data_IF_741106316621
#
_entry.id   IF_741106316621
#
_cell.length_a   1.000
_cell.length_b   1.000
_cell.length_c   1.000
_cell.angle_alpha   90.00
_cell.angle_beta   90.00
_cell.angle_gamma   90.00
#
_symmetry.space_group_name_H-M   'P 1'
#
loop_
_entity.id
_entity.type
_entity.pdbx_description
1 polymer ?
#
# COMPACT_ATOMS: atom_id res chain seq x y z
N UNK A 1 10.53 -16.19 -24.76
CA UNK A 1 11.69 -14.81 -23.96
C UNK A 1 11.00 -13.75 -24.03
N UNK A 2 9.71 -12.89 -24.98
CA UNK A 2 9.52 -12.00 -25.24
C UNK A 2 8.43 -11.29 -24.28
N UNK A 3 7.84 -12.55 -23.74
CA UNK A 3 6.82 -11.91 -22.34
C UNK A 3 7.32 -12.31 -21.33
N UNK A 4 8.53 -12.45 -20.69
CA UNK A 4 9.01 -11.66 -19.32
C UNK A 4 9.28 -10.32 -19.20
N UNK A 5 9.43 -9.65 -20.27
CA UNK A 5 10.06 -8.08 -20.63
C UNK A 5 9.10 -7.21 -19.83
N UNK A 6 7.63 -7.58 -20.11
CA UNK A 6 6.72 -6.28 -19.57
C UNK A 6 6.51 -6.43 -18.10
N UNK A 7 6.82 -7.93 -17.59
CA UNK A 7 6.69 -7.79 -15.77
C UNK A 7 8.14 -7.13 -15.52
N UNK A 8 9.11 -7.61 -16.04
CA UNK A 8 10.69 -6.64 -15.80
C UNK A 8 10.42 -5.20 -16.20
N UNK A 9 9.48 -4.34 -16.83
CA UNK A 9 9.10 -2.99 -16.93
C UNK A 9 8.65 -2.90 -15.66
N UNK A 10 7.59 -3.41 -15.44
CA UNK A 10 6.97 -2.89 -13.76
C UNK A 10 8.00 -3.44 -12.57
N UNK A 11 8.86 -3.74 -12.72
CA UNK A 11 9.79 -4.15 -11.71
C UNK A 11 10.83 -3.18 -11.67
N UNK A 12 11.22 -2.71 -12.25
CA UNK A 12 11.81 -1.57 -12.62
C UNK A 12 10.83 -0.17 -12.31
N UNK A 13 9.78 -0.12 -12.08
CA UNK A 13 9.48 1.53 -11.61
C UNK A 13 9.24 0.83 -10.18
N UNK A 14 10.09 0.21 -9.55
CA UNK A 14 9.61 -0.48 -7.93
C UNK A 14 10.65 0.81 -7.46
N UNK A 15 10.38 1.95 -6.52
CA UNK A 15 11.20 2.23 -5.50
C UNK A 15 10.01 3.61 -5.24
N UNK A 16 9.41 3.36 -3.73
CA UNK A 16 9.41 4.82 -2.89
C UNK A 16 8.14 4.51 -2.39
N UNK A 17 7.37 4.86 -1.74
CA UNK A 17 5.87 5.33 -1.02
C UNK A 17 5.82 5.83 0.30
N UNK A 18 4.93 6.77 0.08
CA UNK A 18 3.68 7.18 1.22
C UNK A 18 2.46 7.10 1.21
N UNK A 19 1.78 6.98 1.84
CA UNK A 19 0.10 7.55 1.51
C UNK A 19 -0.02 8.79 1.36
N UNK A 20 -0.27 9.17 0.87
CA UNK A 20 -1.09 10.34 0.19
C UNK A 20 -1.46 11.27 1.12
N UNK A 21 -0.39 11.48 1.65
CA UNK A 21 -0.72 12.47 2.94
C UNK A 21 -0.60 14.44 2.12
N UNK A 22 0.32 14.24 1.20
CA UNK A 22 -0.19 15.58 0.35
C UNK A 22 -1.59 15.84 0.08
N UNK A 23 -2.18 14.77 -0.76
CA UNK A 23 -3.50 14.85 -1.40
C UNK A 23 -4.11 15.16 -0.30
N UNK A 24 -3.96 14.88 1.18
CA UNK A 24 -5.32 14.55 2.40
C UNK A 24 -5.45 16.73 2.28
N UNK A 25 -6.77 16.76 1.93
CA UNK A 25 -7.60 17.81 2.67
C UNK A 25 -6.82 18.78 1.51
N UNK A 26 -6.68 18.60 0.44
CA UNK A 26 -5.24 19.50 -0.48
C UNK A 26 -6.43 19.77 -1.96
N UNK A 27 -6.40 21.44 -2.08
CA UNK A 27 -7.24 22.44 -3.32
C UNK A 27 -8.37 22.33 -3.50
N UNK A 28 -9.38 21.42 -2.58
CA UNK A 28 -10.53 21.40 -2.84
C UNK A 28 -10.42 20.21 -4.49
N UNK A 29 -9.37 19.36 -4.14
CA UNK A 29 -9.73 18.47 -5.45
C UNK A 29 -10.91 17.22 -5.12
N UNK A 30 -11.36 17.03 -6.27
CA UNK A 30 -12.71 15.34 -6.29
C UNK A 30 -11.95 14.61 -5.52
N UNK A 31 -10.92 14.12 -5.99
CA UNK A 31 -9.94 12.92 -5.49
C UNK A 31 -9.72 12.73 -3.68
N UNK A 32 -9.98 14.06 -2.90
CA UNK A 32 -10.01 14.30 -1.52
C UNK A 32 -11.01 13.58 -1.06
N UNK A 33 -11.79 13.22 -1.89
CA UNK A 33 -13.39 12.39 -1.23
C UNK A 33 -13.06 11.04 -0.94
N UNK A 34 -11.60 10.14 -2.30
CA UNK A 34 -11.22 9.02 -1.54
C UNK A 34 -11.07 9.29 -0.36
N UNK A 35 -10.06 10.08 0.08
CA UNK A 35 -9.42 9.79 1.64
C UNK A 35 -10.08 10.78 2.93
N UNK A 36 -11.54 11.33 2.42
CA UNK A 36 -11.95 12.12 3.23
C UNK A 36 -13.31 11.92 2.81
N UNK A 37 -14.59 11.31 2.59
CA UNK A 37 -15.99 11.32 2.12
C UNK A 37 -16.90 12.32 2.48
N UNK A 38 -16.17 13.09 3.83
CA UNK A 38 -16.79 14.24 4.11
C UNK A 38 -16.28 15.40 3.97
N UNK A 39 -15.18 15.39 3.06
CA UNK A 39 -14.65 16.65 2.35
C UNK A 39 -15.27 17.59 1.85
N UNK A 40 -15.15 18.76 2.11
CA UNK A 40 -16.12 19.96 1.39
C UNK A 40 -15.48 20.06 -0.11
N UNK A 41 -16.33 20.00 -1.81
CA UNK A 41 -16.33 19.96 -2.83
C UNK A 41 -17.03 21.09 -3.07
N UNK A 42 -16.10 22.60 -3.50
CA UNK A 42 -17.22 23.36 -4.17
C UNK A 42 -17.68 23.36 -5.55
N UNK A 43 -17.47 22.47 -6.24
CA UNK A 43 -17.91 21.95 -7.68
C UNK A 43 -19.14 21.74 -7.98
N UNK A 44 -19.66 22.29 -8.90
CA UNK A 44 -21.62 21.78 -9.17
C UNK A 44 -21.33 20.33 -9.74
N UNK A 45 -20.40 20.18 -10.36
CA UNK A 45 -20.06 18.98 -11.18
C UNK A 45 -18.86 18.90 -11.88
N UNK A 46 -18.27 17.76 -11.80
CA UNK A 46 -16.57 16.93 -11.74
C UNK A 46 -17.11 15.57 -12.90
N UNK A 47 -16.03 15.66 -13.56
CA UNK A 47 -15.61 14.06 -14.35
C UNK A 47 -14.03 14.13 -14.13
N UNK A 48 -13.87 13.27 -13.75
CA UNK A 48 -12.15 12.50 -14.13
C UNK A 48 -12.16 12.02 -15.50
N UNK A 49 -10.72 12.77 -16.37
CA UNK A 49 -10.00 12.14 -17.47
C UNK A 49 -10.18 10.56 -16.97
N UNK A 50 -10.72 9.30 -17.93
CA UNK A 50 -10.47 7.75 -17.47
C UNK A 50 -9.02 7.49 -17.68
N UNK A 51 -8.84 6.80 -16.69
CA UNK A 51 -7.77 6.62 -16.87
C UNK A 51 -6.08 7.29 -16.33
N UNK A 52 -6.76 8.41 -15.72
CA UNK A 52 -5.70 9.98 -15.94
C UNK A 52 -6.47 10.78 -15.22
N UNK A 53 -7.72 10.16 -14.32
CA UNK A 53 -8.26 11.39 -13.23
C UNK A 53 -7.51 11.32 -12.15
N UNK A 54 -6.82 9.55 -11.59
CA UNK A 54 -6.01 9.88 -10.82
C UNK A 54 -5.29 8.80 -10.78
N UNK A 55 -3.59 8.84 -10.96
CA UNK A 55 -2.77 7.61 -11.18
C UNK A 55 -1.57 7.67 -10.02
N UNK A 56 -1.47 6.82 -9.48
CA UNK A 56 -0.78 6.89 -8.04
C UNK A 56 0.13 5.48 -7.57
N UNK A 57 1.33 5.60 -7.19
CA UNK A 57 1.82 4.74 -6.93
C UNK A 57 3.40 5.13 -5.81
N UNK A 58 2.97 4.48 -4.71
CA UNK A 58 3.70 4.74 -3.65
C UNK A 58 4.77 3.39 -3.45
N UNK A 59 5.74 3.34 -2.80
CA UNK A 59 6.35 2.10 -2.30
C UNK A 59 7.56 2.38 -1.26
N UNK A 60 8.26 1.55 -0.20
CA UNK A 60 8.92 1.82 0.36
C UNK A 60 9.72 0.59 1.13
N UNK A 61 10.81 0.50 1.83
CA UNK A 61 11.22 -0.40 2.74
C UNK A 61 12.55 0.25 4.16
N UNK A 62 11.65 -0.43 5.36
CA UNK A 62 12.48 0.13 6.11
C UNK A 62 13.80 -0.23 6.83
N UNK A 63 14.34 -1.35 5.90
CA UNK A 63 15.55 -1.80 6.56
C UNK A 63 16.77 -1.21 5.97
N UNK A 64 17.15 -1.27 4.98
CA UNK A 64 18.17 -0.14 4.09
C UNK A 64 17.52 0.01 2.75
N UNK A 65 19.00 0.75 2.45
CA UNK A 65 18.59 1.90 0.90
C UNK A 65 19.39 1.37 0.26
N UNK A 66 19.05 1.07 -1.40
CA UNK A 66 19.77 0.97 -2.25
C UNK A 66 21.28 1.20 -2.65
N UNK A 67 21.36 2.74 -2.00
CA UNK A 67 22.60 3.49 -1.54
C UNK A 67 23.04 2.66 -0.40
N UNK A 68 22.85 1.99 0.57
CA UNK A 68 23.74 1.20 1.65
C UNK A 68 24.35 0.08 0.71
N UNK A 69 23.98 -0.25 -0.29
CA UNK A 69 24.57 -2.02 -1.00
C UNK A 69 25.16 -1.05 -2.40
N UNK A 70 24.48 -0.11 -2.85
CA UNK A 70 25.39 -0.01 -4.48
C UNK A 70 26.02 1.61 -4.61
N UNK A 71 25.93 2.07 -3.73
CA UNK A 71 26.61 3.35 -3.85
C UNK A 71 28.48 3.14 -4.58
N UNK A 72 28.39 3.86 -5.13
CA UNK A 72 30.21 4.02 -5.92
C UNK A 72 31.02 5.25 -5.01
N UNK A 73 31.16 4.49 -4.07
CA UNK A 73 31.91 4.98 -2.42
C UNK A 73 33.40 4.33 -2.36
N UNK A 74 33.70 3.44 -2.88
CA UNK A 74 34.90 2.98 -2.52
C UNK A 74 35.13 1.87 -1.83
N UNK A 75 33.97 1.88 -1.16
CA UNK A 75 34.10 0.66 0.09
C UNK A 75 33.37 -0.43 -0.82
N UNK A 76 33.79 -2.14 -0.28
CA UNK A 76 33.86 -3.22 -0.61
C UNK A 76 31.85 -3.89 -0.60
N UNK A 77 31.66 -4.28 -1.23
CA UNK A 77 30.06 -5.02 -1.08
C UNK A 77 29.84 -5.77 -0.29
N UNK A 78 30.68 -6.73 0.33
CA UNK A 78 30.75 -7.20 1.16
C UNK A 78 30.64 -6.27 2.61
N UNK A 79 31.61 -5.42 2.44
CA UNK A 79 31.28 -4.58 3.96
C UNK A 79 30.01 -3.93 4.06
N UNK A 80 29.58 -3.28 2.46
CA UNK A 80 28.23 -2.61 2.84
C UNK A 80 27.30 -3.53 3.09
N UNK A 81 27.15 -4.58 2.53
CA UNK A 81 26.16 -5.95 3.03
C UNK A 81 25.87 -5.96 4.68
N UNK A 82 26.98 -6.48 5.00
CA UNK A 82 27.15 -6.78 6.40
C UNK A 82 27.13 -5.37 7.20
N UNK A 83 27.38 -4.23 6.93
CA UNK A 83 27.06 -2.90 7.73
C UNK A 83 25.33 -3.11 7.41
N UNK A 84 24.42 -2.84 5.85
CA UNK A 84 23.25 -2.97 6.26
C UNK A 84 22.49 -4.26 6.99
N UNK A 85 22.50 -5.32 7.10
CA UNK A 85 22.64 -6.26 8.06
C UNK A 85 22.60 -6.30 9.39
N UNK A 86 23.78 -5.10 9.90
CA UNK A 86 24.33 -4.88 11.35
C UNK A 86 23.23 -3.89 11.40
N UNK A 87 22.32 -2.88 11.04
CA UNK A 87 21.77 -1.64 11.18
C UNK A 87 20.62 -2.44 11.16
N UNK A 88 19.61 -3.53 10.52
CA UNK A 88 18.75 -3.86 10.25
C UNK A 88 17.91 -4.20 11.69
N UNK A 89 16.77 -3.72 11.70
CA UNK A 89 15.87 -4.04 13.17
C UNK A 89 15.17 -5.77 13.13
N UNK A 90 15.08 -5.53 14.33
CA UNK A 90 13.92 -6.88 14.95
C UNK A 90 12.95 -7.29 13.74
N UNK A 91 12.47 -6.64 12.72
CA UNK A 91 11.98 -6.54 11.96
C UNK A 91 11.53 -6.07 11.04
N UNK A 92 12.03 -5.60 9.65
CA UNK A 92 11.81 -5.03 8.37
C UNK A 92 10.33 -5.23 8.01
N UNK A 93 9.48 -4.30 7.34
CA UNK A 93 9.15 -4.54 6.34
C UNK A 93 8.98 -3.81 4.70
N UNK A 94 9.06 -4.16 3.80
CA UNK A 94 8.68 -3.60 2.43
C UNK A 94 7.01 -3.53 2.01
N UNK A 95 6.66 -2.41 1.34
CA UNK A 95 5.22 -1.88 1.17
C UNK A 95 5.23 -0.90 -0.02
N UNK A 96 4.22 -2.00 -0.76
CA UNK A 96 3.53 -1.27 -2.28
C UNK A 96 2.39 -0.81 -2.45
N UNK A 97 1.67 0.34 -2.69
CA UNK A 97 0.33 0.54 -3.04
C UNK A 97 0.79 1.34 -4.62
N UNK A 98 -0.42 0.83 -5.21
CA UNK A 98 -0.79 1.32 -6.74
C UNK A 98 -2.32 1.84 -6.46
N UNK A 99 -2.71 2.91 -7.11
CA UNK A 99 -4.26 2.88 -7.64
C UNK A 99 -4.27 4.12 -8.83
N UNK A 100 -5.13 3.04 -9.48
CA UNK A 100 -5.65 3.65 -10.96
C UNK A 100 -6.88 3.71 -11.16
N UNK A 101 -7.28 5.11 -11.37
CA UNK A 101 -8.87 5.72 -11.40
C UNK A 101 -9.45 5.88 -12.93
N UNK A 102 -9.76 4.44 -12.59
CA UNK A 102 -9.99 4.10 -14.38
C UNK A 102 -11.63 5.24 -14.82
N UNK A 103 -12.38 5.44 -13.91
CA UNK A 103 -13.65 6.44 -13.86
C UNK A 103 -13.98 6.89 -12.62
N UNK A 104 -14.34 8.64 -12.95
CA UNK A 104 -14.72 9.08 -11.14
C UNK A 104 -15.42 10.23 -12.34
N UNK A 105 -16.26 10.60 -11.44
CA UNK A 105 -17.60 11.81 -11.48
C UNK A 105 -17.87 12.18 -10.16
N UNK A 106 -18.76 13.04 -10.22
CA UNK A 106 -19.62 14.00 -8.98
C UNK A 106 -20.56 14.67 -9.36
N UNK A 107 -21.42 15.07 -8.73
CA UNK A 107 -22.34 16.41 -8.79
C UNK A 107 -23.01 16.44 -7.54
N UNK A 108 -23.24 18.13 -7.29
CA UNK A 108 -24.42 18.58 -6.51
C UNK A 108 -25.59 18.66 -6.36
N UNK A 109 -26.41 17.66 -6.00
CA UNK A 109 -27.69 17.24 -5.41
C UNK A 109 -28.70 18.99 -5.19
N UNK A 110 -30.10 19.17 -5.65
CA UNK A 110 -30.63 20.49 -5.29
C UNK A 110 -30.38 21.00 -3.97
N UNK A 111 -30.38 20.07 -2.76
CA UNK A 111 -30.19 20.05 -1.41
C UNK A 111 -28.87 20.58 -0.59
N UNK A 112 -27.75 20.75 -1.85
CA UNK A 112 -26.39 20.80 -1.81
C UNK A 112 -25.59 19.95 -1.26
N UNK A 113 -26.36 18.38 -1.02
CA UNK A 113 -25.30 17.68 -1.02
C UNK A 113 -24.66 16.78 -1.98
N UNK A 114 -23.45 16.34 -2.18
CA UNK A 114 -22.69 16.13 -3.12
C UNK A 114 -22.23 14.65 -3.44
N UNK A 115 -23.04 13.81 -4.21
CA UNK A 115 -23.03 13.03 -4.69
C UNK A 115 -21.67 12.66 -5.76
N UNK A 116 -20.78 11.68 -4.93
CA UNK A 116 -19.47 11.00 -6.18
C UNK A 116 -19.68 9.48 -6.19
N UNK A 117 -19.06 9.11 -7.54
CA UNK A 117 -19.02 7.57 -7.71
C UNK A 117 -17.84 7.66 -8.93
N UNK A 118 -17.26 6.39 -8.62
CA UNK A 118 -16.12 5.75 -9.32
C UNK A 118 -15.73 4.45 -9.35
N UNK A 119 -14.73 3.73 -10.34
CA UNK A 119 -14.18 2.48 -10.46
C UNK A 119 -12.40 2.76 -9.91
N UNK A 120 -12.09 2.52 -9.29
CA UNK A 120 -10.64 2.57 -9.30
C UNK A 120 -9.81 0.81 -9.52
N UNK A 121 -8.97 0.84 -9.77
CA UNK A 121 -8.38 -0.55 -9.69
C UNK A 121 -7.34 0.36 -8.28
N UNK A 122 -6.62 -1.06 -7.33
CA UNK A 122 -6.08 -1.14 -6.25
C UNK A 122 -4.88 -2.12 -5.99
N UNK A 123 -3.68 -2.26 -6.24
CA UNK A 123 -2.57 -3.53 -6.29
C UNK A 123 -2.10 -2.94 -4.79
N UNK A 124 -2.22 -3.60 -3.51
CA UNK A 124 -1.58 -3.74 -2.26
C UNK A 124 -0.64 -4.59 -2.05
N UNK A 125 0.83 -4.40 -1.95
CA UNK A 125 1.38 -5.51 -1.48
C UNK A 125 1.98 -5.02 0.25
N UNK A 126 2.08 -6.19 1.05
CA UNK A 126 3.50 -5.86 2.31
C UNK A 126 3.74 -6.63 2.41
N UNK A 127 5.04 -6.79 2.76
CA UNK A 127 5.67 -8.06 3.47
C UNK A 127 6.58 -7.76 5.01
N UNK A 128 6.65 -8.81 5.55
CA UNK A 128 7.28 -8.28 6.87
C UNK A 128 8.89 -9.44 7.33
N UNK A 129 9.79 -8.67 7.33
CA UNK A 129 10.52 -9.85 7.10
C UNK A 129 11.55 -9.97 8.73
N UNK A 130 11.79 -11.00 9.17
CA UNK A 130 12.49 -11.40 10.64
C UNK A 130 14.06 -10.85 10.14
N UNK A 131 14.64 -10.06 11.45
CA UNK A 131 16.41 -10.22 11.57
C UNK A 131 16.58 -11.35 11.45
N UNK A 132 16.55 -12.52 11.87
CA UNK A 132 16.69 -13.88 11.76
C UNK A 132 16.67 -14.64 10.20
N UNK A 133 15.99 -14.28 9.58
CA UNK A 133 16.18 -14.45 8.37
C UNK A 133 17.02 -14.08 7.64
N UNK A 134 17.15 -12.52 7.15
CA UNK A 134 18.25 -11.87 6.61
C UNK A 134 19.67 -12.15 7.38
N UNK A 135 19.62 -12.70 9.12
CA UNK A 135 20.71 -12.95 9.41
C UNK A 135 21.50 -14.90 8.79
N UNK A 136 20.32 -15.65 8.76
CA UNK A 136 20.07 -17.22 8.27
C UNK A 136 20.75 -16.65 6.69
N UNK A 137 20.19 -15.79 5.81
CA UNK A 137 20.91 -15.77 4.51
C UNK A 137 22.08 -15.14 4.44
N UNK A 138 22.05 -14.43 5.06
CA UNK A 138 23.65 -13.67 5.31
C UNK A 138 25.13 -14.31 5.68
N UNK A 139 24.26 -15.02 6.78
CA UNK A 139 25.85 -15.80 7.50
C UNK A 139 25.74 -17.71 7.19
N UNK A 140 24.67 -17.97 6.75
CA UNK A 140 24.24 -19.31 6.53
C UNK A 140 24.17 -19.99 7.58
N UNK A 141 23.52 -21.37 7.33
CA UNK A 141 23.10 -22.28 8.43
C UNK A 141 24.66 -22.83 9.73
N UNK A 142 25.53 -22.41 9.28
CA UNK A 142 27.01 -23.10 9.69
C UNK A 142 26.95 -22.50 11.83
N UNK A 143 26.36 -21.45 11.81
CA UNK A 143 26.46 -21.56 13.38
C UNK A 143 25.57 -22.43 14.05
N UNK A 144 26.24 -23.10 14.68
CA UNK A 144 25.49 -24.34 15.51
C UNK A 144 24.63 -23.97 16.22
N UNK A 145 23.54 -24.44 16.92
CA UNK A 145 22.46 -24.53 18.12
C UNK A 145 21.69 -22.62 17.63
N UNK A 146 22.13 -22.40 16.70
CA UNK A 146 21.51 -20.97 16.73
C UNK A 146 20.36 -20.75 16.31
N UNK A 147 19.15 -20.63 16.57
CA UNK A 147 17.80 -20.90 16.15
C UNK A 147 17.53 -19.59 15.29
N UNK A 148 16.85 -19.71 14.45
CA UNK A 148 16.32 -18.50 13.67
C UNK A 148 14.86 -18.45 13.67
N UNK A 149 14.38 -17.81 13.87
CA UNK A 149 12.64 -17.83 13.93
C UNK A 149 11.78 -16.97 12.98
N UNK A 150 11.24 -17.83 12.52
CA UNK A 150 10.30 -17.14 11.10
C UNK A 150 9.08 -16.53 11.86
N UNK A 151 8.54 -16.12 12.58
CA UNK A 151 7.62 -15.92 13.96
C UNK A 151 7.26 -14.23 13.16
N UNK A 152 8.07 -13.54 13.00
CA UNK A 152 7.41 -12.36 12.23
C UNK A 152 7.49 -12.43 10.96
N UNK A 153 8.17 -13.52 10.07
CA UNK A 153 7.63 -13.71 8.97
C UNK A 153 6.14 -13.28 8.38
N UNK A 154 5.80 -12.45 7.45
CA UNK A 154 4.27 -12.30 7.22
C UNK A 154 4.05 -11.28 5.64
N UNK A 155 3.44 -12.04 4.73
CA UNK A 155 3.01 -11.30 3.29
C UNK A 155 1.96 -11.32 3.43
N UNK A 156 1.34 -9.99 2.85
CA UNK A 156 -0.09 -9.82 2.07
C UNK A 156 -0.02 -9.13 0.78
N UNK A 157 -0.63 -9.66 -0.56
CA UNK A 157 -0.58 -9.16 -1.04
C UNK A 157 -1.76 -9.04 -1.80
N UNK A 158 -2.55 -8.15 -2.74
CA UNK A 158 -3.96 -8.17 -3.20
C UNK A 158 -4.00 -7.35 -4.40
N UNK A 159 -4.79 -7.43 -5.50
CA UNK A 159 -5.48 -6.58 -6.84
C UNK A 159 -6.57 -6.58 -6.74
N UNK A 160 -7.51 -4.93 -6.48
CA UNK A 160 -8.99 -5.11 -6.07
C UNK A 160 -9.58 -4.55 -7.32
N UNK A 161 -10.55 -4.64 -8.18
CA UNK A 161 -11.33 -3.54 -8.60
C UNK A 161 -12.38 -2.81 -7.56
N UNK A 162 -12.37 -1.70 -7.55
CA UNK A 162 -13.90 -0.89 -6.44
C UNK A 162 -14.49 -0.64 -7.50
N UNK A 163 -15.68 -0.72 -6.74
CA UNK A 163 -16.84 0.63 -7.61
C UNK A 163 -17.30 1.25 -5.91
N UNK A 164 -17.54 2.22 -6.35
CA UNK A 164 -17.74 3.20 -5.09
C UNK A 164 -18.81 4.44 -5.61
N UNK A 165 -19.71 4.57 -4.51
CA UNK A 165 -20.34 5.63 -4.47
C UNK A 165 -20.86 6.45 -2.58
N UNK A 166 -20.43 7.66 -2.95
CA UNK A 166 -20.41 8.29 -1.45
C UNK A 166 -21.34 9.77 -1.63
N UNK A 167 -21.36 10.05 -0.44
CA UNK A 167 -22.04 11.01 -0.21
C UNK A 167 -21.59 11.81 0.50
N UNK A 168 -21.30 13.30 0.33
CA UNK A 168 -21.40 14.13 1.10
C UNK A 168 -22.16 15.24 1.85
N UNK A 169 -22.55 15.53 2.60
CA UNK A 169 -23.72 16.23 3.17
C UNK A 169 -23.22 16.91 4.26
N UNK A 170 -23.75 18.27 3.71
CA UNK A 170 -23.42 19.87 4.58
C UNK A 170 -24.63 19.63 5.51
N UNK A 171 -24.12 18.92 6.77
CA UNK A 171 -25.41 19.14 7.99
C UNK A 171 -25.52 20.38 8.44
N UNK A 172 -24.71 21.45 8.40
CA UNK A 172 -24.59 23.12 8.98
C UNK A 172 -23.79 24.01 8.48
N UNK A 173 -23.53 24.92 9.10
CA UNK A 173 -22.40 25.74 8.41
C UNK A 173 -21.17 25.24 9.23
N UNK A 174 -21.28 24.83 10.62
CA UNK A 174 -20.40 24.03 10.92
C UNK A 174 -19.34 22.48 10.94
N UNK A 175 -20.56 21.42 10.60
CA UNK A 175 -20.19 20.26 9.87
C UNK A 175 -21.08 19.81 8.42
N UNK A 176 -19.27 19.50 8.06
CA UNK A 176 -20.09 18.34 6.42
C UNK A 176 -19.88 16.65 6.88
N UNK A 177 -20.60 15.53 6.82
CA UNK A 177 -20.47 14.73 7.74
C UNK A 177 -20.75 13.97 5.84
N UNK A 178 -19.72 12.61 5.13
CA UNK A 178 -19.50 12.01 4.51
C UNK A 178 -19.94 10.39 4.78
N UNK A 179 -19.95 9.67 3.89
CA UNK A 179 -19.92 8.33 3.61
C UNK A 179 -19.47 7.80 2.26
N UNK A 180 -19.02 6.90 1.96
CA UNK A 180 -19.06 6.08 1.05
C UNK A 180 -19.87 4.11 1.25
N UNK A 181 -19.78 3.91 -0.14
CA UNK A 181 -20.49 2.48 0.05
C UNK A 181 -19.18 2.02 -0.96
N UNK A 182 -18.66 0.70 -1.04
CA UNK A 182 -17.54 0.13 -1.92
C UNK A 182 -18.21 -1.23 -2.54
N UNK A 183 -18.24 -1.49 -3.56
CA UNK A 183 -17.97 -3.08 -3.52
C UNK A 183 -16.71 -3.35 -4.45
N UNK A 184 -15.73 -4.72 -3.68
CA UNK A 184 -14.76 -5.08 -4.24
C UNK A 184 -14.65 -6.32 -4.86
N UNK A 185 -14.20 -6.18 -6.24
CA UNK A 185 -13.35 -7.70 -7.22
C UNK A 185 -12.43 -7.92 -6.97
N UNK A 186 -12.07 -8.78 -5.71
CA UNK A 186 -10.90 -9.35 -5.94
C UNK A 186 -9.87 -10.01 -7.05
N UNK A 187 -9.39 -9.56 -7.90
CA UNK A 187 -8.38 -10.31 -8.82
C UNK A 187 -7.22 -11.43 -8.19
N UNK A 188 -6.61 -11.24 -7.57
CA UNK A 188 -5.88 -11.93 -6.43
C UNK A 188 -5.31 -11.57 -5.22
N UNK A 189 -5.26 -12.50 -3.94
CA UNK A 189 -5.20 -12.16 -2.84
C UNK A 189 -4.27 -13.20 -2.12
N UNK A 190 -3.02 -12.97 -1.42
CA UNK A 190 -2.17 -13.43 -0.59
C UNK A 190 -2.80 -13.06 0.76
N UNK A 191 -2.63 -13.90 1.68
CA UNK A 191 -2.62 -13.85 2.91
C UNK A 191 -1.61 -14.75 3.89
N UNK A 192 -0.53 -14.32 4.42
CA UNK A 192 -0.06 -15.01 5.45
C UNK A 192 -0.59 -14.68 6.98
N UNK A 193 -1.22 -15.79 7.52
CA UNK A 193 -2.09 -15.60 8.70
C UNK A 193 -1.26 -15.70 9.88
N UNK A 194 -0.54 -17.07 10.26
CA UNK A 194 -0.16 -17.51 11.47
C UNK A 194 1.44 -18.09 10.95
N UNK A 195 2.46 -17.70 11.41
CA UNK A 195 3.75 -18.04 10.81
C UNK A 195 4.24 -18.34 11.99
N UNK A 196 4.62 -19.30 12.73
CA UNK A 196 5.89 -19.91 13.65
C UNK A 196 6.81 -21.15 13.38
N UNK A 197 7.72 -21.03 14.37
CA UNK A 197 8.32 -22.09 14.11
C UNK A 197 10.00 -21.47 14.24
N UNK A 198 11.26 -22.21 14.19
CA UNK A 198 12.17 -22.08 14.34
C UNK A 198 13.30 -23.21 12.97
N UNK A 199 14.66 -22.46 12.71
CA UNK A 199 15.46 -22.63 11.75
C UNK A 199 16.39 -23.18 12.66
N UNK A 200 17.24 -24.45 13.33
CA UNK A 200 18.50 -24.28 13.34
C UNK A 200 19.54 -25.61 13.11
N UNK A 201 20.52 -25.43 13.15
CA UNK A 201 21.61 -26.42 12.77
C UNK A 201 22.04 -26.86 14.11
N UNK A 202 22.42 -28.33 14.36
CA UNK A 202 23.10 -28.71 14.91
C UNK A 202 24.65 -29.93 14.83
N UNK A 203 25.07 -30.26 15.53
CA UNK A 203 26.53 -32.11 15.11
C UNK A 203 25.30 -32.78 14.52
N UNK A 204 25.56 -33.05 14.04
CA UNK A 204 25.47 -34.44 13.49
C UNK A 204 25.85 -35.72 13.58
N UNK A 205 25.50 -36.68 13.45
CA UNK A 205 25.55 -38.21 14.24
C UNK A 205 26.82 -39.00 13.07
N UNK A 206 25.91 -38.68 12.42
CA UNK A 206 26.11 -39.58 10.94
C UNK A 206 27.15 -38.62 10.02
N UNK A 207 26.44 -37.28 9.99
CA UNK A 207 26.91 -36.84 9.26
C UNK A 207 27.42 -35.12 9.90
N UNK A 208 28.59 -34.09 9.36
CA UNK A 208 28.62 -33.13 10.44
C UNK A 208 27.76 -31.89 10.53
N UNK A 209 26.55 -32.24 9.96
CA UNK A 209 25.14 -30.95 10.75
C UNK A 209 24.12 -32.27 10.52
N UNK A 210 23.55 -31.63 11.56
CA UNK A 210 21.98 -31.53 11.45
C UNK A 210 20.88 -30.53 11.50
N UNK A 211 20.02 -30.00 10.38
CA UNK A 211 18.74 -29.51 10.27
C UNK A 211 17.98 -29.41 10.71
N UNK A 212 17.68 -28.57 11.53
CA UNK A 212 15.77 -28.49 12.23
C UNK A 212 14.94 -28.02 11.58
N UNK A 213 13.46 -28.16 11.41
CA UNK A 213 12.57 -27.07 11.35
C UNK A 213 11.73 -27.74 12.55
N UNK A 214 11.66 -26.48 14.03
CA UNK A 214 10.94 -26.67 14.71
C UNK A 214 10.16 -25.95 15.04
N UNK A 215 8.51 -26.53 15.67
CA UNK A 215 7.21 -26.31 16.14
C UNK A 215 6.57 -25.40 14.86
N UNK A 216 7.09 -25.42 13.14
CA UNK A 216 6.63 -25.15 12.29
C UNK A 216 4.94 -25.12 12.06
N UNK A 217 4.28 -23.66 11.86
CA UNK A 217 2.44 -23.67 11.92
C UNK A 217 2.98 -22.55 10.63
N UNK A 218 2.84 -22.61 9.49
CA UNK A 218 2.73 -22.05 8.53
C UNK A 218 1.18 -21.36 8.06
N UNK A 219 0.92 -20.82 7.01
CA UNK A 219 -0.39 -20.68 6.56
C UNK A 219 -0.34 -19.40 5.46
N UNK A 220 -0.40 -19.87 4.44
CA UNK A 220 -0.09 -18.52 3.60
C UNK A 220 -1.62 -19.34 2.71
N UNK A 221 -2.57 -18.68 2.70
CA UNK A 221 -4.04 -18.46 1.81
C UNK A 221 -3.75 -17.66 0.85
N UNK A 222 -4.39 -18.20 -0.42
CA UNK A 222 -3.85 -17.72 -1.70
C UNK A 222 -5.30 -17.91 -2.16
N UNK A 223 -5.80 -16.99 -3.49
CA UNK A 223 -6.57 -17.28 -4.53
C UNK A 223 -6.38 -16.39 -5.61
N UNK A 224 -6.80 -16.78 -6.65
CA UNK A 224 -6.68 -16.58 -8.33
C UNK A 224 -5.05 -16.04 -8.48
N UNK A 225 -4.04 -16.97 -8.02
CA UNK A 225 -2.81 -16.75 -8.23
C UNK A 225 -2.65 -18.16 -9.08
N UNK A 226 -3.19 -19.54 -8.12
CA UNK A 226 -2.97 -20.72 -9.02
C UNK A 226 -3.74 -21.31 -9.80
N UNK A 227 -3.38 -21.72 -10.72
CA UNK A 227 -4.64 -22.61 -12.00
C UNK A 227 -4.77 -23.71 -12.29
N UNK A 228 -5.23 -24.37 -11.80
CA UNK A 228 -5.14 -26.09 -12.57
C UNK A 228 -5.37 -26.67 -13.95
N UNK A 229 -5.75 -25.30 -15.10
CA UNK A 229 -6.34 -25.97 -16.17
C UNK A 229 -4.81 -24.91 -17.00
N UNK A 230 -4.29 -24.52 -16.65
CA UNK A 230 -2.68 -23.91 -17.77
C UNK A 230 -3.44 -22.54 -17.94
N UNK A 231 -4.21 -21.93 -17.36
CA UNK A 231 -4.73 -20.46 -17.11
C UNK A 231 -3.36 -19.68 -17.15
N UNK A 232 -3.17 -18.86 -17.25
CA UNK A 232 -2.08 -17.62 -17.02
C UNK A 232 -2.83 -16.10 -16.61
N UNK A 233 -2.40 -15.59 -15.60
CA UNK A 233 -2.82 -14.34 -15.17
C UNK A 233 -2.33 -13.52 -16.43
N UNK A 234 -2.81 -13.23 -17.55
CA UNK A 234 -3.21 -12.35 -18.46
C UNK A 234 -3.57 -10.88 -18.22
N UNK A 235 -3.58 -10.08 -19.39
CA UNK A 235 -4.27 -8.90 -19.01
C UNK A 235 -6.16 -9.38 -19.35
N UNK A 236 -6.31 -10.32 -19.88
CA UNK A 236 -7.09 -10.35 -20.19
C UNK A 236 -8.39 -11.08 -19.23
N UNK A 237 -7.59 -11.42 -18.32
CA UNK A 237 -8.32 -12.44 -17.02
C UNK A 237 -8.43 -11.39 -15.85
N UNK A 238 -7.33 -10.66 -15.74
CA UNK A 238 -7.57 -9.14 -15.06
C UNK A 238 -8.36 -8.69 -15.28
N UNK A 239 -8.66 -7.99 -16.19
CA UNK A 239 -9.68 -7.54 -16.79
C UNK A 239 -11.08 -8.12 -16.59
N UNK A 240 -11.44 -9.25 -16.94
CA UNK A 240 -12.56 -10.06 -16.08
C UNK A 240 -12.67 -9.80 -14.75
N UNK A 241 -11.87 -10.21 -14.05
CA UNK A 241 -11.71 -9.96 -12.60
C UNK A 241 -12.41 -8.90 -12.17
N UNK A 242 -11.95 -7.55 -12.43
CA UNK A 242 -11.90 -6.13 -11.98
C UNK A 242 -13.04 -6.19 -12.00
N UNK A 243 -14.09 -6.38 -12.91
CA UNK A 243 -15.66 -6.04 -13.54
C UNK A 243 -16.64 -7.66 -12.79
N UNK A 244 -16.34 -7.45 -11.29
CA UNK A 244 -17.06 -8.22 -10.84
C UNK A 244 -16.89 -9.83 -10.82
N UNK A 245 -15.88 -10.06 -11.76
CA UNK A 245 -15.40 -11.47 -12.17
C UNK A 245 -15.00 -12.09 -11.38
N UNK A 246 -14.61 -11.09 -10.13
CA UNK A 246 -13.41 -11.94 -9.40
C UNK A 246 -14.10 -12.09 -8.00
N UNK A 247 -13.11 -12.61 -6.91
CA UNK A 247 -13.92 -12.06 -5.31
C UNK A 247 -14.59 -11.40 -4.91
N UNK A 248 -15.76 -11.55 -4.62
CA UNK A 248 -16.43 -10.41 -3.72
C UNK A 248 -16.04 -9.95 -2.66
N UNK A 249 -16.25 -8.41 -2.52
CA UNK A 249 -16.68 -7.92 -0.92
C UNK A 249 -17.22 -7.06 -1.26
N UNK A 250 -17.52 -6.52 0.11
CA UNK A 250 -18.31 -5.43 0.50
C UNK A 250 -17.20 -3.95 1.60
N UNK A 251 -17.51 -3.25 1.27
CA UNK A 251 -16.75 -1.64 2.39
C UNK A 251 -17.44 -0.37 2.19
N UNK A 252 -17.00 0.07 4.08
CA UNK A 252 -17.73 1.33 3.78
C UNK A 252 -16.59 2.14 4.76
N UNK A 253 -16.50 3.56 4.11
CA UNK A 253 -15.73 4.76 4.33
C UNK A 253 -16.62 5.90 5.07
N UNK A 254 -16.06 6.59 5.97
CA UNK A 254 -17.06 7.79 7.01
C UNK A 254 -16.30 8.77 6.69
N UNK A 255 -16.86 10.01 7.58
CA UNK A 255 -15.54 11.23 7.55
C UNK A 255 -16.16 12.25 7.50
N UNK A 256 -16.20 13.23 7.90
CA UNK A 256 -16.03 14.28 8.50
C UNK A 256 -15.13 15.91 8.16
N UNK A 257 -15.70 17.00 7.49
CA UNK A 257 -14.66 18.44 7.97
C UNK A 257 -16.13 19.03 8.64
N UNK A 258 -15.30 19.54 10.26
CA UNK A 258 -15.83 20.34 11.37
C UNK A 258 -15.15 22.01 10.99
N UNK A 259 -15.70 22.98 10.93
CA UNK A 259 -15.42 24.00 10.74
C UNK A 259 -15.84 24.74 12.56
N UNK A 260 -14.76 25.09 13.17
CA UNK A 260 -14.60 25.21 14.82
C UNK A 260 -14.33 26.87 14.99
N UNK A 261 -14.08 27.51 13.60
CA UNK A 261 -14.10 28.90 13.90
C UNK A 261 -13.92 29.21 11.64
N UNK A 262 -14.13 30.27 11.31
CA UNK A 262 -13.74 30.77 10.52
C UNK A 262 -12.67 30.41 9.94
N UNK A 263 -11.55 30.47 10.57
CA UNK A 263 -9.87 30.03 10.75
C UNK A 263 -9.59 28.42 10.79
N UNK A 264 -10.19 27.75 12.05
CA UNK A 264 -10.03 26.51 12.48
C UNK A 264 -10.74 25.60 11.71
N UNK A 265 -10.38 24.51 10.70
CA UNK A 265 -10.66 23.50 10.50
C UNK A 265 -10.33 21.77 10.85
N UNK A 266 -11.09 21.16 11.43
CA UNK A 266 -10.49 19.79 11.58
C UNK A 266 -11.57 18.92 10.91
N UNK A 267 -10.38 17.46 10.76
CA UNK A 267 -11.24 16.74 9.33
C UNK A 267 -10.54 15.12 10.27
N UNK A 268 -11.58 14.52 9.70
CA UNK A 268 -11.13 13.15 10.26
C UNK A 268 -12.30 11.99 9.12
N UNK A 269 -11.11 10.90 8.44
CA UNK A 269 -11.88 9.89 7.99
C UNK A 269 -11.83 8.43 8.52
N UNK A 270 -12.34 7.45 8.62
CA UNK A 270 -11.81 6.05 8.65
C UNK A 270 -12.38 5.50 6.98
N UNK A 271 -11.72 4.50 6.71
CA UNK A 271 -11.71 4.25 5.76
C UNK A 271 -11.48 2.70 5.20
N UNK A 272 -11.94 1.59 4.30
CA UNK A 272 -11.88 0.86 3.87
C UNK A 272 -12.35 -0.33 4.91
N UNK A 273 -13.21 0.49 5.77
CA UNK A 273 -14.01 -1.18 7.01
C UNK A 273 -14.74 -2.17 6.14
N UNK A 274 -14.10 -2.87 5.63
CA UNK A 274 -14.15 -3.80 4.41
C UNK A 274 -13.63 -5.41 4.54
N UNK A 275 -14.09 -6.30 3.50
CA UNK A 275 -13.92 -7.91 3.43
C UNK A 275 -14.01 -7.87 2.39
N UNK A 276 -13.64 -9.05 1.95
CA UNK A 276 -13.47 -9.95 0.50
C UNK A 276 -13.86 -11.37 1.20
N UNK A 277 -14.38 -12.13 0.16
CA UNK A 277 -15.09 -13.03 0.31
C UNK A 277 -13.94 -13.95 -0.84
N UNK A 278 -12.46 -14.53 -0.12
CA UNK A 278 -12.05 -15.28 -1.07
C UNK A 278 -13.21 -17.08 -1.39
N UNK A 279 -13.29 -17.16 -2.37
CA UNK A 279 -14.39 -18.46 -2.91
C UNK A 279 -14.07 -18.86 -4.02
N UNK A 280 -12.90 -18.14 -5.14
CA UNK A 280 -12.50 -18.61 -6.25
C UNK A 280 -11.16 -18.72 -6.76
N UNK A 281 -10.87 -19.73 -7.18
CA UNK A 281 -9.36 -20.18 -7.44
C UNK A 281 -8.41 -20.34 -5.96
N UNK A 282 -9.27 -20.67 -5.41
CA UNK A 282 -8.52 -20.78 -3.53
C UNK A 282 -7.84 -21.93 -3.58
N UNK A 283 -6.20 -21.59 -3.46
CA UNK A 283 -5.06 -22.57 -3.19
C UNK A 283 -4.27 -22.28 -2.04
N UNK A 284 -4.81 -22.47 -0.54
CA UNK A 284 -3.59 -22.26 0.50
C UNK A 284 -3.11 -23.50 1.01
N UNK A 285 -1.81 -23.02 1.39
CA UNK A 285 -0.71 -24.32 1.98
C UNK A 285 -0.81 -23.81 3.43
N UNK A 286 -0.78 -24.91 4.18
CA UNK A 286 -0.75 -24.92 5.35
C UNK A 286 0.79 -26.13 5.46
N UNK A 287 1.78 -25.72 6.18
CA UNK A 287 2.68 -26.43 6.63
C UNK A 287 2.84 -26.38 8.41
N UNK A 288 2.36 -27.40 8.71
CA UNK A 288 2.92 -27.57 10.44
C UNK A 288 3.49 -29.07 10.46
N UNK A 289 4.39 -28.78 11.44
CA UNK A 289 5.26 -30.53 12.40
C UNK A 289 6.48 -29.64 12.42
N UNK A 290 7.35 -30.93 12.82
CA UNK A 290 9.02 -30.50 13.14
C UNK A 290 9.71 -31.63 11.99
N UNK A 291 10.32 -30.92 11.54
CA UNK A 291 11.21 -31.75 10.45
C UNK A 291 12.47 -32.10 10.87
N UNK A 292 13.52 -32.59 10.71
CA UNK A 292 15.03 -32.99 10.59
C UNK A 292 15.70 -34.05 9.70
N UNK A 293 16.50 -33.36 8.99
CA UNK A 293 17.48 -33.70 8.30
C UNK A 293 19.05 -33.88 8.45
N UNK A 294 19.63 -35.13 8.14
CA UNK A 294 21.04 -35.46 8.44
C UNK A 294 21.82 -35.76 7.66
N UNK A 295 22.45 -34.27 6.73
CA UNK A 295 23.24 -34.79 5.50
C UNK A 295 21.91 -35.64 4.58
N UNK A 296 23.06 -36.11 2.54
CA UNK A 296 22.54 -36.36 1.82
C UNK A 296 23.26 -37.70 1.73
N UNK A 297 22.47 -38.97 1.74
CA UNK A 297 22.69 -40.56 1.61
C UNK A 297 22.95 -40.23 -0.05
N UNK A 298 24.11 -40.12 -0.55
CA UNK A 298 24.13 -40.60 -1.53
C UNK A 298 24.11 -42.03 -2.26
N UNK A 299 22.74 -42.61 -2.06
CA UNK A 299 22.91 -43.90 -3.10
C UNK A 299 22.86 -43.59 -3.85
N UNK A 300 24.16 -43.86 -4.96
CA UNK A 300 23.98 -44.24 -6.76
C UNK A 300 23.65 -45.60 -7.12
N UNK A 301 22.30 -45.43 -7.73
CA UNK A 301 21.69 -46.63 -8.14
C UNK A 301 21.68 -46.35 -9.61
N UNK A 302 22.57 -47.03 -10.44
CA UNK A 302 22.36 -46.72 -11.80
C UNK A 302 21.33 -46.81 -12.60
N UNK A 303 20.26 -47.77 -11.96
CA UNK A 303 19.51 -48.29 -12.50
C UNK A 303 17.81 -47.52 -11.77
N UNK A 304 17.86 -46.34 -11.33
CA UNK A 304 17.31 -45.43 -10.98
C UNK A 304 17.82 -44.37 -9.96
N UNK A 305 18.64 -42.88 -10.96
CA UNK A 305 18.78 -41.96 -10.32
C UNK A 305 18.15 -40.87 -9.58
N UNK A 306 17.01 -40.95 -9.70
CA UNK A 306 16.13 -40.12 -9.98
C UNK A 306 15.28 -40.29 -7.96
N UNK A 307 15.48 -41.53 -7.38
CA UNK A 307 14.83 -41.69 -6.59
C UNK A 307 15.08 -41.08 -5.29
N UNK A 308 16.23 -40.37 -5.40
CA UNK A 308 17.21 -39.92 -3.96
C UNK A 308 16.19 -38.74 -4.17
N UNK A 309 15.71 -37.30 -4.42
CA UNK A 309 15.30 -36.21 -4.76
C UNK A 309 14.08 -35.84 -4.48
N UNK A 310 13.21 -37.63 -4.75
CA UNK A 310 11.25 -37.57 -4.36
C UNK A 310 11.78 -38.57 -3.03
N UNK A 311 12.62 -39.01 -2.68
CA UNK A 311 12.70 -39.87 -0.93
C UNK A 311 12.70 -38.87 -0.02
N UNK A 312 13.67 -37.62 -0.73
CA UNK A 312 13.89 -36.80 0.85
C UNK A 312 12.35 -35.84 0.62
N UNK A 313 12.17 -35.62 -0.44
CA UNK A 313 10.53 -35.02 -0.78
C UNK A 313 9.76 -35.92 0.19
N UNK A 314 9.51 -36.81 -0.29
CA UNK A 314 8.46 -37.83 0.58
C UNK A 314 8.47 -37.86 2.05
N UNK A 315 9.70 -37.97 2.35
CA UNK A 315 10.06 -38.16 4.37
C UNK A 315 9.79 -36.25 4.67
N UNK A 316 10.24 -35.38 3.98
CA UNK A 316 9.90 -33.98 4.10
C UNK A 316 8.02 -34.00 4.53
N UNK A 317 7.35 -33.89 3.77
CA UNK A 317 6.06 -34.35 3.31
C UNK A 317 5.78 -34.96 4.19
N UNK A 318 6.01 -36.13 4.88
CA UNK A 318 5.44 -37.53 6.03
C UNK A 318 5.63 -36.39 6.87
N UNK A 319 6.94 -35.73 7.25
CA UNK A 319 7.13 -35.27 8.35
C UNK A 319 6.55 -34.04 8.94
N UNK A 320 6.68 -33.02 8.10
CA UNK A 320 5.21 -31.79 7.76
C UNK A 320 4.15 -32.40 7.88
N UNK A 321 3.12 -31.81 8.21
CA UNK A 321 2.08 -32.07 7.87
C UNK A 321 1.82 -30.98 6.35
N UNK A 322 1.56 -31.33 5.43
CA UNK A 322 1.60 -30.48 4.20
C UNK A 322 0.30 -30.41 3.53
N UNK A 323 -0.33 -29.24 3.78
CA UNK A 323 -1.79 -29.64 3.34
C UNK A 323 -2.04 -28.49 2.34
N UNK A 324 -3.19 -28.54 1.41
CA UNK A 324 -3.20 -27.93 0.25
C UNK A 324 -4.81 -27.38 0.37
N UNK A 325 -5.25 -26.18 1.15
CA UNK A 325 -6.76 -26.16 1.46
C UNK A 325 -7.35 -25.38 -0.10
N UNK A 326 -8.34 -26.06 -0.38
CA UNK A 326 -9.49 -24.89 -1.45
C UNK A 326 -10.36 -24.67 -0.75
N UNK A 327 -10.11 -25.02 0.57
CA UNK A 327 -11.66 -23.71 1.27
C UNK A 327 -11.82 -22.31 1.04
N UNK A 328 -12.77 -21.54 1.10
CA UNK A 328 -13.26 -20.19 0.88
C UNK A 328 -12.60 -19.67 2.41
N UNK A 329 -11.90 -18.14 2.12
CA UNK A 329 -11.32 -17.81 3.70
C UNK A 329 -12.19 -16.41 2.85
N UNK A 330 -12.54 -15.12 4.59
CA UNK A 330 -12.48 -13.83 4.48
C UNK A 330 -11.23 -13.37 4.68
N UNK A 331 -10.74 -11.97 3.77
CA UNK A 331 -9.62 -11.69 4.04
C UNK A 331 -10.58 -10.11 4.29
N UNK A 332 -9.75 -9.17 5.32
CA UNK A 332 -10.13 -7.62 5.57
C UNK A 332 -9.30 -7.07 4.96
N UNK A 333 -9.86 -5.77 4.69
CA UNK A 333 -9.38 -4.80 4.12
C UNK A 333 -8.57 -3.87 5.46
N UNK A 334 -7.12 -3.68 4.89
CA UNK A 334 -6.51 -2.67 6.01
C UNK A 334 -7.23 -1.36 6.22
N UNK A 335 -7.61 -1.05 7.44
CA UNK A 335 -8.36 0.07 7.54
C UNK A 335 -7.52 1.54 8.03
N UNK A 336 -7.50 2.52 7.04
CA UNK A 336 -6.88 3.89 7.21
C UNK A 336 -7.96 4.89 8.08
N UNK A 337 -6.93 5.35 9.02
CA UNK A 337 -7.84 6.34 9.47
C UNK A 337 -6.98 8.09 9.39
N UNK A 338 -7.57 8.62 9.02
CA UNK A 338 -6.81 10.27 8.66
C UNK A 338 -7.94 11.25 9.83
N UNK A 339 -6.57 11.58 10.18
CA UNK A 339 -6.83 13.23 11.16
C UNK A 339 -6.26 14.49 10.53
N UNK A 340 -6.87 15.78 10.68
CA UNK A 340 -5.88 16.96 10.28
C UNK A 340 -6.59 17.74 11.11
N UNK A 341 -6.26 19.49 11.97
CA UNK A 341 -6.48 20.31 12.46
C UNK A 341 -5.44 21.44 11.45
N UNK A 342 -6.45 22.31 10.69
CA UNK A 342 -5.69 23.18 10.03
C UNK A 342 -6.08 24.65 10.74
N UNK A 343 -4.71 25.86 10.25
CA UNK A 343 -5.73 26.98 10.55
C UNK A 343 -5.50 28.14 9.01
N UNK A 344 -5.93 28.58 8.56
CA UNK A 344 -6.23 29.50 7.84
C UNK A 344 -6.14 31.29 7.90
N UNK A 345 -5.39 31.54 7.05
CA UNK A 345 -4.98 32.75 7.38
C UNK A 345 -4.16 33.56 6.07
N UNK A 346 -4.34 35.29 6.36
CA UNK A 346 -3.89 35.81 4.93
C UNK A 346 -5.17 36.03 4.67
N UNK A 347 -6.31 37.15 4.28
CA UNK A 347 -7.33 37.24 3.13
C UNK A 347 -6.80 37.46 1.87
N UNK A 348 -7.92 37.09 1.38
CA UNK A 348 -7.60 37.35 -0.39
C UNK A 348 -8.30 38.30 -0.74
N UNK A 349 -7.74 39.29 -0.70
CA UNK A 349 -8.56 40.46 -1.76
C UNK A 349 -8.71 40.49 -2.95
N UNK A 350 -9.83 40.23 -3.51
CA UNK A 350 -10.50 39.92 -5.04
C UNK A 350 -11.31 41.30 -5.44
N UNK A 351 -10.83 42.23 -6.27
CA UNK A 351 -11.86 43.39 -6.49
C UNK A 351 -13.20 43.23 -6.75
N UNK A 352 -13.63 43.84 -5.59
CA UNK A 352 -15.28 43.99 -5.95
C UNK A 352 -16.00 42.89 -5.77
N UNK A 353 -15.46 42.06 -4.74
CA UNK A 353 -16.52 40.60 -4.67
C UNK A 353 -16.15 40.23 -3.18
N UNK A 354 -17.44 40.00 -2.33
CA UNK A 354 -16.89 39.41 -1.04
C UNK A 354 -17.55 38.13 -1.38
N UNK A 355 -16.66 37.19 -1.17
CA UNK A 355 -16.59 35.97 -1.43
C UNK A 355 -17.18 35.09 -0.30
N UNK A 356 -18.02 34.14 -0.65
CA UNK A 356 -18.49 33.15 -0.05
C UNK A 356 -17.34 32.85 1.25
N UNK A 357 -18.05 32.32 2.27
CA UNK A 357 -16.55 32.35 3.61
C UNK A 357 -15.69 31.77 3.46
N UNK A 358 -15.64 30.51 2.61
CA UNK A 358 -14.69 29.49 2.16
C UNK A 358 -13.50 29.52 1.13
N UNK A 359 -13.73 30.54 0.48
CA UNK A 359 -12.49 31.15 -0.41
C UNK A 359 -11.50 32.93 0.51
N UNK A 360 -11.92 33.26 1.66
CA UNK A 360 -11.16 33.93 2.26
C UNK A 360 -9.75 34.35 2.30
N UNK A 361 -8.88 32.97 2.47
CA UNK A 361 -8.18 32.70 3.18
C UNK A 361 -7.05 32.17 1.74
N UNK A 362 -5.97 32.58 1.74
CA UNK A 362 -4.79 32.18 0.84
C UNK A 362 -3.86 31.60 1.47
N UNK A 363 -3.84 31.05 2.51
CA UNK A 363 -2.72 30.40 3.68
C UNK A 363 -3.46 29.47 4.06
N UNK A 364 -2.63 28.47 3.92
CA UNK A 364 -3.56 27.28 5.33
C UNK A 364 -2.28 26.36 5.52
N UNK A 365 -2.23 26.32 6.99
CA UNK A 365 -1.04 25.56 7.38
C UNK A 365 -1.61 24.34 8.78
N UNK A 366 -0.90 23.01 9.03
CA UNK A 366 -1.64 22.70 10.08
C UNK A 366 -0.95 20.87 10.26
N UNK A 367 -1.34 20.15 11.00
CA UNK A 367 -0.97 18.95 11.29
C UNK A 367 -2.07 17.52 11.06
N UNK A 368 -1.28 16.59 10.37
CA UNK A 368 -2.26 15.57 9.80
C UNK A 368 -1.51 14.47 10.40
N UNK A 369 -2.16 13.44 10.80
CA UNK A 369 -2.36 12.27 11.39
C UNK A 369 -2.84 11.15 10.39
N UNK A 370 -2.05 10.03 10.07
CA UNK A 370 -2.40 8.84 9.53
C UNK A 370 -2.32 7.74 10.13
N UNK A 371 -2.78 6.67 10.28
CA UNK A 371 -2.41 5.65 10.51
C UNK A 371 -2.99 4.53 9.63
N UNK A 372 -2.79 2.47 9.44
CA UNK A 372 -3.53 2.13 8.33
C UNK A 372 -3.33 0.81 10.04
N UNK A 373 -4.08 0.11 9.87
CA UNK A 373 -4.26 -1.18 10.79
C UNK A 373 -4.89 -2.27 9.76
N UNK A 374 -3.57 -3.24 10.06
CA UNK A 374 -3.93 -4.56 8.96
C UNK A 374 -3.36 -5.56 9.75
N UNK A 375 -3.39 -6.61 9.44
CA UNK A 375 -3.30 -7.88 9.63
C UNK A 375 -1.88 -8.27 9.68
N UNK A 376 -0.90 -7.92 9.11
CA UNK A 376 0.29 -7.95 8.99
C UNK A 376 1.31 -6.82 9.58
N UNK A 377 0.78 -6.15 9.12
CA UNK A 377 1.42 -4.34 9.99
C UNK A 377 0.35 -3.55 9.89
N UNK A 378 0.78 -2.51 10.91
CA UNK A 378 0.21 -1.11 11.64
C UNK A 378 1.43 -0.50 11.67
N UNK A 379 0.90 0.74 11.05
CA UNK A 379 1.92 1.83 11.59
C UNK A 379 1.10 3.62 11.52
N UNK A 380 1.63 4.65 12.03
CA UNK A 380 1.44 5.83 12.03
C UNK A 380 2.52 6.66 10.91
N UNK A 381 2.15 7.48 10.66
CA UNK A 381 2.11 9.06 10.24
C UNK A 381 2.12 10.26 10.60
N UNK A 382 2.99 11.20 11.01
CA UNK A 382 2.87 12.72 11.27
C UNK A 382 3.18 13.53 10.38
N UNK A 383 2.23 14.41 9.80
CA UNK A 383 2.66 15.52 8.97
C UNK A 383 2.17 16.88 9.28
N UNK A 384 3.35 17.96 9.51
CA UNK A 384 3.06 19.06 9.24
C UNK A 384 2.93 19.59 7.82
N UNK A 385 1.96 20.49 7.01
CA UNK A 385 1.70 21.12 6.18
C UNK A 385 1.70 22.29 6.20
N UNK A 386 2.06 22.81 5.01
CA UNK A 386 1.75 24.35 4.16
C UNK A 386 1.19 24.59 3.16
N UNK A 387 -0.19 24.83 2.88
CA UNK A 387 -0.88 25.39 1.24
C UNK A 387 -0.85 26.46 1.20
N UNK A 388 -0.69 27.35 -0.14
CA UNK A 388 -0.81 28.81 -0.32
C UNK A 388 -1.54 28.49 -1.80
N UNK A 389 -2.36 29.44 -2.20
CA UNK A 389 -2.70 29.80 -3.39
C UNK A 389 -1.94 30.76 -3.71
N UNK A 390 -0.76 30.20 -4.87
CA UNK A 390 0.10 30.92 -5.30
C UNK A 390 -0.14 32.18 -6.30
N UNK A 391 -1.40 31.86 -7.48
CA UNK A 391 -2.03 32.90 -7.62
C UNK A 391 -3.34 32.59 -8.03
N UNK A 392 -4.36 32.90 -9.03
CA UNK A 392 -5.80 32.16 -9.04
C UNK A 392 -6.20 31.27 -10.01
N UNK A 393 -4.75 30.75 -10.33
CA UNK A 393 -4.74 29.09 -11.39
C UNK A 393 -4.20 28.44 -10.56
N UNK A 394 -3.06 28.90 -9.69
CA UNK A 394 -2.32 27.87 -9.20
C UNK A 394 -2.22 27.46 -7.51
N UNK A 395 -2.13 26.62 -6.93
CA UNK A 395 -2.23 26.42 -5.54
C UNK A 395 -1.55 25.26 -5.51
N UNK A 396 -0.23 25.18 -4.18
CA UNK A 396 0.92 24.80 -3.83
C UNK A 396 0.65 23.89 -2.23
N UNK A 397 0.89 22.84 -1.65
CA UNK A 397 1.66 22.45 -0.44
C UNK A 397 2.63 21.63 -0.71
N UNK A 398 3.40 22.23 0.43
CA UNK A 398 4.75 21.44 1.30
C UNK A 398 4.43 21.00 2.08
N UNK A 399 4.76 19.48 2.15
CA UNK A 399 4.10 18.74 3.72
C UNK A 399 5.94 18.44 3.80
N UNK A 400 5.54 18.00 6.12
CA UNK A 400 6.99 17.58 6.40
C UNK A 400 6.28 16.35 7.13
N UNK A 401 7.14 15.29 6.52
CA UNK A 401 6.39 14.03 6.83
C UNK A 401 7.69 13.45 7.96
N UNK A 402 7.03 12.69 9.08
CA UNK A 402 7.33 11.62 9.96
C UNK A 402 6.76 10.30 10.03
N UNK A 403 7.32 9.43 9.49
CA UNK A 403 6.46 7.97 9.17
C UNK A 403 7.60 7.05 9.23
N UNK A 404 7.43 5.51 8.89
CA UNK A 404 8.19 4.63 9.41
C UNK A 404 9.17 4.23 8.43
N UNK A 405 9.36 4.72 7.53
CA UNK A 405 10.67 5.41 6.69
C UNK A 405 11.31 5.72 6.79
N UNK A 406 10.94 6.94 7.14
CA UNK A 406 11.83 8.04 7.33
C UNK A 406 11.34 9.35 8.41
N UNK A 407 12.15 9.99 9.30
CA UNK A 407 11.90 11.37 9.86
C UNK A 407 11.95 12.49 9.15
N UNK A 408 12.45 12.45 7.74
CA UNK A 408 12.51 13.69 7.28
C UNK A 408 11.80 14.08 5.97
N UNK A 409 10.76 13.78 5.65
CA UNK A 409 9.82 13.41 4.10
C UNK A 409 9.36 15.03 4.41
N UNK A 410 9.98 15.38 2.81
CA UNK A 410 9.13 16.39 2.59
C UNK A 410 8.71 15.99 0.97
N UNK A 411 7.62 16.42 0.88
CA UNK A 411 6.58 16.29 0.07
C UNK A 411 6.26 17.52 -1.18
N UNK A 412 5.61 18.11 -1.88
CA UNK A 412 5.14 18.99 -2.46
C UNK A 412 3.41 18.40 -3.35
N UNK A 413 2.58 19.28 -3.24
CA UNK A 413 1.56 19.19 -3.85
C UNK A 413 1.38 20.39 -4.47
N UNK A 414 1.41 20.15 -6.21
CA UNK A 414 0.59 21.12 -6.92
C UNK A 414 -0.65 20.86 -7.68
N UNK A 415 -1.23 22.36 -7.96
CA UNK A 415 -2.91 21.96 -8.55
C UNK A 415 -3.30 23.27 -9.49
N UNK A 416 -3.36 23.02 -10.76
CA UNK A 416 -4.01 24.29 -11.66
C UNK A 416 -5.25 23.94 -11.82
N UNK A 417 -6.04 25.65 -11.83
CA UNK A 417 -7.47 25.56 -12.26
C UNK A 417 -7.30 26.52 -13.82
N UNK A 418 -7.54 25.84 -14.40
CA UNK A 418 -7.56 26.80 -15.86
C UNK A 418 -8.86 26.85 -16.71
N UNK A 419 -9.69 27.76 -16.61
CA UNK A 419 -11.01 26.92 -17.36
C UNK A 419 -11.63 25.93 -16.11
N UNK A 420 -12.32 25.51 -16.89
CA UNK A 420 -12.96 23.67 -16.25
C UNK A 420 -11.91 22.86 -16.29
N UNK A 421 -10.23 22.84 -16.63
CA UNK A 421 -8.84 21.82 -16.63
C UNK A 421 -8.91 22.31 -15.21
N UNK A 422 -8.77 21.20 -14.61
CA UNK A 422 -7.85 20.76 -13.20
C UNK A 422 -6.87 19.85 -13.71
N UNK A 423 -5.29 20.22 -13.08
CA UNK A 423 -3.88 19.13 -13.31
C UNK A 423 -3.73 19.08 -11.80
N UNK A 424 -3.33 18.40 -11.50
CA UNK A 424 -2.90 18.33 -10.26
C UNK A 424 -1.58 16.89 -10.10
N UNK A 425 -0.32 17.45 -9.70
CA UNK A 425 0.39 16.46 -8.97
C UNK A 425 0.71 16.41 -8.13
N UNK A 426 1.77 15.33 -7.47
CA UNK A 426 1.73 15.49 -5.71
C UNK A 426 3.37 14.29 -6.30
N UNK A 427 4.00 14.78 -5.00
CA UNK A 427 5.21 13.62 -4.77
C UNK A 427 5.64 13.81 -3.45
N UNK A 428 6.75 13.06 -3.06
CA UNK A 428 7.03 12.77 -1.73
C UNK A 428 8.69 12.52 -1.78
N UNK A 429 9.25 12.27 -0.53
CA UNK A 429 10.24 12.64 -0.07
C UNK A 429 11.25 13.22 -1.30
N UNK A 430 10.91 14.92 -1.71
CA UNK A 430 12.03 15.68 -2.56
C UNK A 430 13.48 16.07 -2.26
N UNK A 431 13.73 15.56 -0.70
CA UNK A 431 15.15 15.56 -0.16
C UNK A 431 16.18 14.83 -0.70
N UNK A 432 15.31 13.50 -1.09
CA UNK A 432 16.10 12.11 -1.80
C UNK A 432 16.27 12.45 -3.02
N UNK A 433 15.55 13.32 -3.55
CA UNK A 433 15.86 13.62 -5.47
C UNK A 433 17.42 13.54 -5.98
N UNK A 434 18.07 14.09 -5.16
CA UNK A 434 19.65 14.11 -5.23
C UNK A 434 20.58 13.03 -5.42
N UNK A 435 19.74 12.48 -4.52
CA UNK A 435 19.84 10.61 -4.37
C UNK A 435 19.16 9.65 -4.15
N UNK A 436 18.50 9.41 -5.37
CA UNK A 436 16.59 8.49 -5.35
C UNK A 436 17.06 7.50 -4.68
N UNK A 437 18.35 6.46 -4.80
CA UNK A 437 18.80 5.86 -4.38
C UNK A 437 18.79 5.44 -2.96
N UNK A 438 19.00 6.68 -1.99
CA UNK A 438 19.30 6.87 -0.72
C UNK A 438 17.64 6.88 -0.06
N UNK A 439 16.71 6.66 -0.86
CA UNK A 439 15.59 7.28 -0.85
C UNK A 439 14.87 5.53 -0.39
N UNK A 440 14.33 5.58 1.26
CA UNK A 440 14.00 4.34 1.81
C UNK A 440 12.31 4.31 1.52
N UNK A 441 11.93 5.56 1.14
CA UNK A 441 10.64 5.51 0.09
C UNK A 441 10.29 6.92 -0.42
N UNK A 442 8.95 6.63 -1.34
CA UNK A 442 8.92 7.68 -2.41
C UNK A 442 7.32 7.46 -3.11
N UNK A 443 6.61 8.14 -2.95
CA UNK A 443 5.28 8.42 -4.07
C UNK A 443 5.17 9.12 -4.86
N UNK A 444 4.80 9.33 -6.30
CA UNK A 444 3.98 10.16 -6.97
C UNK A 444 2.22 10.20 -7.19
N UNK A 445 1.87 10.85 -7.30
CA UNK A 445 0.25 10.82 -7.79
C UNK A 445 -0.02 12.11 -8.75
N UNK A 446 -0.68 12.07 -9.74
CA UNK A 446 -1.43 12.72 -10.50
C UNK A 446 -2.16 12.76 -11.19
N UNK A 447 -3.39 13.40 -11.40
CA UNK A 447 -4.45 13.58 -11.83
C UNK A 447 -5.02 14.93 -13.45
N UNK A 448 -5.74 14.53 -13.85
CA UNK A 448 -6.77 15.13 -14.50
C UNK A 448 -7.57 15.24 -14.50
N UNK A 449 -8.96 16.28 -14.44
CA UNK A 449 -10.23 16.54 -14.25
C UNK A 449 -10.65 17.76 -14.68
N UNK A 450 -11.54 17.57 -15.61
CA UNK A 450 -12.73 18.70 -15.66
C UNK A 450 -14.13 19.10 -14.61
N UNK A 451 -13.75 20.58 -14.05
CA UNK A 451 -14.36 20.98 -12.99
C UNK A 451 -15.11 21.97 -13.42
N UNK A 452 -16.64 21.98 -13.33
CA UNK A 452 -17.44 23.19 -13.32
C UNK A 452 -18.24 23.58 -12.15
N UNK A 453 -17.89 24.23 -11.78
CA UNK A 453 -18.50 25.72 -10.84
C UNK A 453 -19.61 26.21 -11.24
N UNK A 454 -20.64 26.27 -10.30
CA UNK A 454 -21.89 27.39 -10.81
C UNK A 454 -20.97 28.90 -11.17
N UNK A 455 -21.72 29.51 -11.71
CA UNK A 455 -21.69 30.84 -12.62
C UNK A 455 -21.98 31.76 -11.77
N UNK A 456 -21.44 32.06 -10.41
CA UNK A 456 -21.91 33.45 -9.94
C UNK A 456 -22.47 34.69 -10.78
#
# INVERSE_FOLDING_TARGET
>A
MRKCSLFIFLVYAIGFGQNKQVLYDFAGLPQTLLLNPGAEVENKFHIGLPLFSQVSAQGGFTGFSTYDIFADNGIDINDKIKAAVNKYGTAEFVAFNQQLEVLSGGFRLPNNDYLSFGFYEEVDFLAKIPRDMVDLFYEGNTVIDRRYSIKKLAARAEMVGVLHAGLSKKMNEKWNLGARAKIYSGVFNINSKSNSGSFYTEEGTQNIYRQHLDNVNFLMQTSGIFFHDGEEIDASYVKSKLLFGGNLGFGVDVGFTHHYSKQWTITGSILDLGFINNSKNVESFLYKGDYQVEGVQLSFDPDNPENYWSDLKDDFDNSILSDTLYKSYISFRPVKLNGSASYSFGQKYDDCRFLTDQGLYVNKMGFQLFSTVGAVHSYVAGTLFYERWINKYLQAKLTYTADPYSFSNVGLGLSTHIGIVNLYFTADNLLSLDNIYNAKSASFQFGLNFIFKDKN
#
